data_IF_586084514769
#
_entry.id   IF_586084514769
#
_cell.length_a   1.000
_cell.length_b   1.000
_cell.length_c   1.000
_cell.angle_alpha   90.00
_cell.angle_beta   90.00
_cell.angle_gamma   90.00
#
_symmetry.space_group_name_H-M   'P 1'
#
loop_
_entity.id
_entity.type
_entity.pdbx_description
1 polymer ?
#
# COMPACT_ATOMS: atom_id res chain seq x y z
N UNK A 1 -7.28 4.20 -31.77
CA UNK A 1 -5.82 3.69 -30.78
C UNK A 1 -6.82 3.80 -29.57
N UNK A 2 -6.85 2.77 -28.69
CA UNK A 2 -7.24 2.86 -26.89
C UNK A 2 -5.44 2.84 -26.25
N UNK A 3 -5.29 3.85 -25.62
CA UNK A 3 -4.71 3.68 -24.42
C UNK A 3 -5.43 3.36 -23.61
N UNK A 4 -5.57 1.60 -22.73
CA UNK A 4 -5.87 0.91 -22.82
C UNK A 4 -5.63 1.24 -20.65
N UNK A 5 -6.33 2.87 -20.16
CA UNK A 5 -6.10 3.17 -18.59
C UNK A 5 -6.83 1.83 -18.00
N UNK A 6 -6.02 0.31 -17.83
CA UNK A 6 -6.77 -0.22 -17.07
C UNK A 6 -5.75 -0.60 -15.81
N UNK A 7 -5.07 0.19 -15.32
CA UNK A 7 -4.24 0.00 -13.93
C UNK A 7 -4.94 -0.09 -12.77
N UNK A 8 -5.29 -1.26 -12.56
CA UNK A 8 -5.68 -0.98 -10.82
C UNK A 8 -5.27 -1.02 -9.93
N UNK A 9 -5.16 -0.04 -9.12
CA UNK A 9 -4.50 0.57 -8.05
C UNK A 9 -5.40 0.18 -6.73
N UNK A 10 -4.57 -0.96 -6.17
CA UNK A 10 -5.13 -0.89 -5.13
C UNK A 10 -4.08 0.01 -3.58
N UNK A 11 -5.17 0.67 -3.02
CA UNK A 11 -4.70 1.56 -2.12
C UNK A 11 -5.06 1.24 -0.71
N UNK A 12 -3.92 1.14 0.41
CA UNK A 12 -3.83 0.98 1.49
C UNK A 12 -3.36 1.89 2.68
N UNK A 13 -3.77 2.37 3.64
CA UNK A 13 -3.15 2.57 5.03
C UNK A 13 -2.38 1.47 6.04
N UNK A 14 -1.26 2.07 6.11
CA UNK A 14 -0.47 0.91 7.22
C UNK A 14 0.21 2.22 7.93
N UNK A 15 0.02 1.59 9.54
CA UNK A 15 0.73 2.08 10.62
C UNK A 15 1.32 1.13 11.43
N UNK A 16 2.14 1.38 12.24
CA UNK A 16 3.04 0.20 13.49
C UNK A 16 2.11 -0.10 14.35
N UNK A 17 2.08 -1.22 14.26
CA UNK A 17 1.25 -2.79 14.67
C UNK A 17 0.09 -3.32 13.98
N UNK A 18 -0.27 -2.45 12.72
CA UNK A 18 -0.78 -3.05 11.78
C UNK A 18 -0.80 -4.34 11.02
N UNK A 19 -1.75 -5.51 11.19
CA UNK A 19 -1.86 -6.89 10.80
C UNK A 19 -1.33 -7.15 9.01
N UNK A 20 0.28 -7.28 9.68
CA UNK A 20 0.44 -7.45 7.65
C UNK A 20 0.05 -8.31 6.61
N UNK A 21 -0.92 -9.54 7.24
CA UNK A 21 -1.97 -10.53 6.72
C UNK A 21 -2.56 -9.69 5.26
N UNK A 22 -3.02 -8.56 5.73
CA UNK A 22 -4.11 -7.90 4.93
C UNK A 22 -3.50 -7.24 3.90
N UNK A 23 -2.30 -6.49 4.17
CA UNK A 23 -1.46 -5.81 3.25
C UNK A 23 -0.70 -7.18 1.90
N UNK A 24 -0.25 -8.54 2.39
CA UNK A 24 -0.24 -9.60 1.52
C UNK A 24 -1.27 -10.08 0.89
N UNK A 25 -2.54 -10.55 1.62
CA UNK A 25 -3.64 -10.11 0.59
C UNK A 25 -4.09 -9.29 -0.37
N UNK A 26 -3.62 -8.17 -0.27
CA UNK A 26 -3.54 -7.05 -1.04
C UNK A 26 -2.62 -7.08 -2.33
N UNK A 27 -1.30 -7.50 -2.07
CA UNK A 27 -0.29 -7.84 -3.00
C UNK A 27 -0.75 -9.04 -3.63
N UNK A 28 -0.99 -9.72 -3.16
CA UNK A 28 -1.47 -11.12 -3.67
C UNK A 28 -2.70 -10.56 -5.44
N UNK A 29 -3.68 -10.21 -4.71
CA UNK A 29 -5.05 -9.40 -5.40
C UNK A 29 -4.22 -8.35 -6.68
N UNK A 30 -3.22 -8.00 -6.01
CA UNK A 30 -3.05 -6.79 -7.14
C UNK A 30 -1.71 -7.60 -8.13
N UNK A 31 -1.46 -8.53 -7.89
CA UNK A 31 -0.65 -9.47 -8.84
C UNK A 31 -1.37 -9.86 -9.88
N UNK A 32 -2.59 -10.98 -8.67
CA UNK A 32 -3.42 -12.13 -9.79
C UNK A 32 -3.77 -11.08 -10.82
N UNK A 33 -4.23 -9.53 -10.85
CA UNK A 33 -5.18 -9.00 -11.37
C UNK A 33 -4.31 -7.79 -12.23
N UNK A 34 -3.33 -7.99 -12.31
CA UNK A 34 -2.73 -7.28 -13.23
C UNK A 34 -2.03 -5.80 -12.76
N UNK A 35 -2.57 -5.26 -11.48
CA UNK A 35 -2.70 -4.22 -10.58
C UNK A 35 -1.80 -3.84 -10.12
N UNK A 36 -1.55 -2.69 -9.29
CA UNK A 36 -0.43 -2.50 -8.75
C UNK A 36 -0.86 -2.20 -6.93
N UNK A 37 -0.19 -2.48 -5.88
CA UNK A 37 -0.37 -2.27 -4.51
C UNK A 37 0.52 -0.79 -4.11
N UNK A 38 -0.01 0.22 -3.81
CA UNK A 38 0.18 1.09 -2.96
C UNK A 38 -0.01 1.22 -1.50
N UNK A 39 1.37 1.12 -0.49
CA UNK A 39 0.52 1.58 0.57
C UNK A 39 1.25 3.16 1.27
N UNK A 40 0.24 3.60 1.89
CA UNK A 40 0.73 4.82 3.04
C UNK A 40 0.89 4.90 3.86
N UNK A 41 2.44 5.33 4.56
CA UNK A 41 2.66 4.89 6.01
C UNK A 41 2.87 6.15 6.56
N UNK A 42 2.78 6.56 7.80
CA UNK A 42 3.04 7.70 8.64
C UNK A 42 4.43 8.59 8.38
N UNK A 43 5.34 7.33 8.70
CA UNK A 43 6.72 7.94 9.11
C UNK A 43 7.81 6.86 8.17
N UNK A 44 9.00 7.04 8.13
CA UNK A 44 9.65 6.28 7.53
C UNK A 44 10.46 5.10 7.98
N UNK A 45 9.97 4.94 9.57
CA UNK A 45 10.04 3.85 10.09
C UNK A 45 9.26 2.91 9.66
N UNK A 46 7.72 2.89 10.12
CA UNK A 46 7.04 2.64 9.69
C UNK A 46 6.86 2.15 7.75
N UNK A 47 7.54 2.80 7.11
CA UNK A 47 7.76 2.36 5.94
C UNK A 47 9.01 0.75 5.98
N UNK A 48 9.95 1.15 6.77
CA UNK A 48 11.10 0.06 6.58
C UNK A 48 10.67 -1.18 7.49
N UNK A 49 9.63 -1.19 8.71
CA UNK A 49 8.98 -2.27 8.84
C UNK A 49 7.99 -3.27 8.36
N UNK A 50 7.10 -2.29 7.26
CA UNK A 50 6.36 -2.78 6.29
C UNK A 50 6.84 -2.94 4.74
N UNK A 51 7.94 -3.14 4.54
CA UNK A 51 9.32 -3.09 3.36
C UNK A 51 9.35 -4.64 3.91
N UNK A 52 10.41 -4.66 5.10
CA UNK A 52 10.51 -6.38 5.64
C UNK A 52 9.35 -7.10 5.66
N UNK A 53 8.18 -6.73 6.42
CA UNK A 53 7.25 -7.54 6.84
C UNK A 53 7.02 -8.12 5.15
N UNK A 54 6.82 -7.39 4.21
CA UNK A 54 6.45 -7.67 2.65
C UNK A 54 7.36 -8.42 1.85
N UNK A 55 9.07 -9.17 2.47
CA UNK A 55 9.32 -9.83 1.70
C UNK A 55 8.79 -10.90 1.19
N UNK A 56 8.05 -11.17 1.64
CA UNK A 56 7.48 -12.55 1.28
C UNK A 56 6.55 -12.18 -0.12
N UNK A 57 5.81 -10.93 -0.35
CA UNK A 57 4.74 -10.48 -1.26
C UNK A 57 5.32 -11.06 -2.45
N UNK A 58 4.41 -11.13 -3.21
CA UNK A 58 4.61 -12.13 -4.69
C UNK A 58 5.23 -10.72 -5.58
N UNK A 59 5.04 -9.22 -5.10
CA UNK A 59 5.21 -8.07 -5.72
C UNK A 59 5.96 -6.97 -5.00
N UNK A 60 6.61 -6.32 -5.24
CA UNK A 60 7.27 -4.95 -4.13
C UNK A 60 5.48 -4.27 -3.98
N UNK A 61 5.57 -3.68 -2.86
CA UNK A 61 4.52 -2.85 -2.63
C UNK A 61 5.32 -1.25 -3.19
N UNK A 62 4.19 -0.27 -3.98
CA UNK A 62 4.73 0.71 -3.55
C UNK A 62 4.50 1.65 -2.47
N UNK A 63 5.24 2.13 -1.59
CA UNK A 63 5.00 2.79 -0.11
C UNK A 63 4.99 4.30 -0.39
N UNK A 64 4.66 4.69 0.16
CA UNK A 64 4.33 6.22 -0.05
C UNK A 64 4.88 6.83 1.79
N UNK A 65 5.60 7.32 2.13
CA UNK A 65 5.60 8.17 3.37
C UNK A 65 4.52 9.36 3.42
N UNK A 66 3.72 9.90 4.14
CA UNK A 66 3.28 11.34 4.40
C UNK A 66 2.16 11.18 5.92
N UNK A 67 2.68 12.05 6.40
CA UNK A 67 1.60 12.84 7.32
C UNK A 67 0.03 12.36 6.81
N UNK A 68 -0.64 11.25 7.57
CA UNK A 68 -2.72 10.99 7.52
C UNK A 68 -2.18 12.71 8.53
N UNK A 69 -2.38 13.55 7.35
CA UNK A 69 -2.55 14.56 8.08
C UNK A 69 -4.17 14.74 8.16
N UNK A 70 -4.75 15.03 9.16
CA UNK A 70 -6.17 14.98 10.03
C UNK A 70 -6.69 15.99 9.15
N UNK A 71 -7.29 15.21 7.91
CA UNK A 71 -8.88 15.60 6.89
C UNK A 71 -9.96 15.39 7.55
N UNK A 72 -9.76 15.41 8.68
CA UNK A 72 -11.57 15.99 9.60
C UNK A 72 -10.79 16.73 11.21
N UNK A 73 -11.15 17.84 11.23
CA UNK A 73 -12.31 18.47 11.35
C UNK A 73 -12.22 19.95 11.12
N UNK A 74 -13.47 20.42 10.22
CA UNK A 74 -13.56 21.63 9.99
C UNK A 74 -14.30 22.09 11.38
N UNK A 75 -14.35 23.71 12.07
CA UNK A 75 -14.79 23.82 12.45
C UNK A 75 -15.43 25.22 11.78
#
# INVERSE_FOLDING_TARGET
MAAGWNTKLIVETWSHSDPIATSLGLAMAAHHTGGRHLCMVPDERSRLEYLNAMSNAPTVPEVVVGEADAATEGS
#
